data_IF_752469200778
#
_entry.id   IF_752469200778
#
_cell.length_a   1.000
_cell.length_b   1.000
_cell.length_c   1.000
_cell.angle_alpha   90.00
_cell.angle_beta   90.00
_cell.angle_gamma   90.00
#
_symmetry.space_group_name_H-M   'P 1'
#
loop_
_entity.id
_entity.type
_entity.pdbx_description
1 polymer ?
#
# COMPACT_ATOMS: atom_id res chain seq x y z
N UNK A 1 -13.14 16.26 14.45
CA UNK A 1 -13.06 14.82 14.73
C UNK A 1 -12.02 13.85 14.75
N UNK A 2 -11.94 12.70 15.51
CA UNK A 2 -11.05 11.81 15.88
C UNK A 2 -10.39 10.84 15.38
N UNK A 3 -9.01 10.99 14.97
CA UNK A 3 -8.35 10.44 13.81
C UNK A 3 -9.41 9.32 13.62
N UNK A 4 -9.09 8.20 14.83
CA UNK A 4 -10.29 6.53 14.66
C UNK A 4 -11.23 6.58 14.09
N UNK A 5 -12.26 7.67 13.88
CA UNK A 5 -13.22 7.88 13.23
C UNK A 5 -13.17 8.00 11.40
N UNK A 6 -12.23 8.25 10.87
CA UNK A 6 -11.64 8.26 10.02
C UNK A 6 -11.21 7.26 9.03
N UNK A 7 -10.48 5.90 9.65
CA UNK A 7 -10.03 4.79 9.28
C UNK A 7 -10.04 3.62 10.36
N UNK A 8 -11.11 3.32 10.83
CA UNK A 8 -11.38 2.22 12.19
C UNK A 8 -10.42 0.73 11.38
N UNK A 9 -11.00 0.23 10.21
CA UNK A 9 -10.84 -1.15 9.92
C UNK A 9 -8.95 -0.59 9.96
N UNK A 10 -8.10 0.14 9.42
CA UNK A 10 -7.04 0.29 9.03
C UNK A 10 -6.15 0.36 10.45
N UNK A 11 -6.68 1.40 11.55
CA UNK A 11 -6.03 1.73 12.30
C UNK A 11 -5.91 0.37 13.79
N UNK A 12 -7.53 -0.57 13.78
CA UNK A 12 -7.19 -2.07 14.02
C UNK A 12 -6.50 -3.34 13.46
N UNK A 13 -6.30 -2.94 12.19
CA UNK A 13 -5.26 -3.91 11.30
C UNK A 13 -3.83 -3.46 12.17
N UNK A 14 -3.68 -2.17 11.96
CA UNK A 14 -2.03 -2.05 12.43
C UNK A 14 -2.04 -2.11 13.49
N UNK A 15 -2.64 -1.91 14.58
CA UNK A 15 -2.33 -2.20 16.26
C UNK A 15 -2.62 -3.75 16.18
N UNK A 16 -3.18 -4.38 15.84
CA UNK A 16 -3.21 -5.91 15.15
C UNK A 16 -1.88 -6.74 14.92
N UNK A 17 -1.17 -5.77 13.80
CA UNK A 17 0.17 -6.66 13.64
C UNK A 17 1.53 -6.10 13.61
N UNK A 18 1.23 -4.63 14.24
CA UNK A 18 2.43 -3.78 14.76
C UNK A 18 2.29 -3.84 16.41
N UNK A 19 3.10 -4.72 16.96
CA UNK A 19 3.19 -4.26 19.10
C UNK A 19 3.30 -3.24 19.06
N UNK A 20 3.01 -2.84 20.46
CA UNK A 20 3.16 -1.16 21.06
C UNK A 20 2.38 -0.04 19.84
N UNK A 21 2.27 -0.20 19.27
CA UNK A 21 2.23 1.13 18.17
C UNK A 21 1.69 1.73 17.96
N UNK A 22 0.32 2.04 19.42
CA UNK A 22 -0.79 2.96 19.83
C UNK A 22 -0.10 4.01 20.74
N UNK A 23 1.41 3.25 21.24
CA UNK A 23 1.91 3.86 22.00
C UNK A 23 3.25 5.13 21.88
N UNK A 24 3.62 4.63 20.47
CA UNK A 24 5.11 5.15 19.71
C UNK A 24 4.66 6.47 18.43
N UNK A 25 3.60 5.73 17.98
CA UNK A 25 2.88 7.16 16.81
C UNK A 25 2.92 8.49 17.39
N UNK A 26 2.89 8.96 16.70
CA UNK A 26 2.98 10.73 16.86
C UNK A 26 2.11 11.58 15.73
N UNK A 27 1.36 12.22 15.74
CA UNK A 27 0.59 12.81 14.82
C UNK A 27 1.14 14.36 14.48
N UNK A 28 1.35 14.63 13.26
CA UNK A 28 1.36 16.28 12.87
C UNK A 28 0.36 16.73 13.95
N UNK A 29 0.73 18.20 13.94
CA UNK A 29 -0.17 19.53 14.64
C UNK A 29 -1.08 19.47 13.76
N UNK A 30 -2.25 20.54 14.24
CA UNK A 30 -3.07 20.90 13.41
C UNK A 30 -2.68 21.87 12.37
N UNK A 31 -1.78 22.69 12.80
CA UNK A 31 -1.46 23.96 12.07
C UNK A 31 -0.67 23.36 10.74
N UNK A 32 0.49 22.36 10.81
CA UNK A 32 1.09 21.69 9.90
C UNK A 32 0.22 20.99 8.69
N UNK A 33 -1.06 20.58 9.37
CA UNK A 33 -1.83 19.91 8.72
C UNK A 33 -2.73 20.94 7.70
N UNK A 34 -2.60 21.84 8.40
CA UNK A 34 -3.36 23.09 7.54
C UNK A 34 -2.26 23.93 6.79
N UNK A 35 -0.89 23.86 7.08
CA UNK A 35 0.05 24.50 6.31
C UNK A 35 0.03 23.67 4.69
N UNK A 36 -0.42 21.56 4.80
CA UNK A 36 0.05 21.31 4.16
C UNK A 36 -1.43 21.34 3.25
N UNK A 37 -2.48 21.83 4.12
CA UNK A 37 -3.86 21.80 2.75
C UNK A 37 -3.66 22.91 1.84
N UNK A 38 -3.17 24.42 2.68
CA UNK A 38 -2.36 25.12 1.81
C UNK A 38 -1.69 25.07 0.73
N UNK A 39 -0.84 24.48 1.15
CA UNK A 39 0.60 23.42 -0.10
C UNK A 39 -0.51 22.95 -1.43
N UNK A 40 -1.52 22.09 -0.99
CA UNK A 40 -2.04 21.27 -1.79
C UNK A 40 -2.95 22.27 -2.33
N UNK A 41 -3.30 23.55 -1.75
CA UNK A 41 -5.09 24.64 -2.40
C UNK A 41 -6.08 23.71 -2.33
N UNK A 42 -5.97 22.87 -1.41
CA UNK A 42 -7.27 22.16 -1.51
C UNK A 42 -7.49 21.22 -0.48
N UNK A 43 -8.61 20.43 0.37
CA UNK A 43 -8.81 19.84 1.66
C UNK A 43 -8.11 18.42 1.08
N UNK A 44 -7.09 17.73 2.07
CA UNK A 44 -6.54 16.62 2.27
C UNK A 44 -7.29 15.61 1.66
N UNK A 45 -7.18 14.31 1.17
CA UNK A 45 -7.57 13.08 0.56
C UNK A 45 -7.88 12.14 2.69
N UNK A 46 -9.36 11.77 3.16
CA UNK A 46 -9.62 11.37 3.80
C UNK A 46 -8.21 10.64 4.41
N UNK A 47 -7.73 9.65 3.80
CA UNK A 47 -6.98 8.55 4.22
C UNK A 47 -5.81 9.89 4.54
N UNK A 48 -5.09 10.71 3.96
CA UNK A 48 -3.69 11.40 4.30
C UNK A 48 -3.95 11.89 5.57
N UNK A 49 -5.12 12.78 5.72
CA UNK A 49 -5.57 13.50 7.06
C UNK A 49 -4.89 12.53 8.08
N UNK A 50 -5.95 11.49 8.33
CA UNK A 50 -5.87 10.31 9.17
C UNK A 50 -4.34 10.15 9.63
N UNK A 51 -4.03 9.77 8.15
CA UNK A 51 -2.20 9.41 8.15
C UNK A 51 -1.20 10.68 9.33
N UNK A 52 -1.63 11.34 8.65
CA UNK A 52 -0.88 12.52 9.45
C UNK A 52 -1.40 13.47 10.99
N UNK A 53 -2.94 12.75 11.16
CA UNK A 53 -3.30 13.09 12.36
C UNK A 53 -2.67 11.56 13.51
N UNK A 54 -2.20 10.92 13.27
CA UNK A 54 -1.50 9.50 13.74
C UNK A 54 -0.24 9.15 13.70
N UNK A 55 -0.13 9.65 12.77
CA UNK A 55 1.90 9.14 11.90
C UNK A 55 2.21 10.86 11.66
N UNK A 56 2.14 11.58 11.36
CA UNK A 56 2.70 12.79 10.86
C UNK A 56 4.13 13.40 11.08
N UNK A 57 4.44 12.99 12.51
CA UNK A 57 5.96 13.08 13.38
C UNK A 57 6.22 11.65 12.90
N UNK A 58 5.95 11.01 13.89
CA UNK A 58 6.73 9.50 13.70
C UNK A 58 5.43 8.49 13.66
N UNK A 59 6.06 7.69 12.66
CA UNK A 59 5.46 6.15 12.46
C UNK A 59 5.83 4.92 13.68
N UNK A 60 6.77 5.56 14.55
CA UNK A 60 6.91 4.46 15.59
C UNK A 60 8.13 3.43 14.40
N UNK A 61 7.82 2.14 15.02
CA UNK A 61 8.09 1.31 14.59
C UNK A 61 7.96 1.08 12.72
N UNK A 62 7.12 1.41 11.95
CA UNK A 62 6.73 1.37 10.72
C UNK A 62 7.68 2.50 9.72
N UNK A 63 8.79 1.18 8.73
CA UNK A 63 9.58 2.27 8.16
C UNK A 63 9.50 1.76 7.11
N UNK A 64 9.79 2.43 5.89
CA UNK A 64 9.46 2.61 4.42
C UNK A 64 11.33 2.82 4.16
N UNK A 65 12.11 1.85 3.60
CA UNK A 65 13.76 2.20 3.26
C UNK A 65 13.85 3.31 2.09
N UNK A 66 14.57 4.32 3.01
CA UNK A 66 14.58 5.86 2.18
C UNK A 66 14.08 6.85 1.80
N UNK A 67 12.56 6.45 2.33
CA UNK A 67 11.42 7.05 2.33
C UNK A 67 10.83 7.93 3.72
N UNK A 68 10.64 9.22 3.98
CA UNK A 68 10.39 10.18 5.11
C UNK A 68 9.12 10.43 4.92
N UNK A 69 8.09 9.99 5.41
CA UNK A 69 6.82 10.73 5.63
C UNK A 69 6.62 11.59 6.44
N UNK A 70 7.36 12.01 7.46
CA UNK A 70 7.03 13.09 8.34
C UNK A 70 6.64 14.42 7.82
N UNK A 71 5.38 15.27 8.24
CA UNK A 71 5.07 16.46 8.03
C UNK A 71 6.62 17.55 8.15
N UNK A 72 6.78 17.81 9.35
CA UNK A 72 8.21 18.86 9.10
C UNK A 72 9.06 18.49 7.62
N UNK A 73 8.88 17.06 7.66
CA UNK A 73 10.14 17.13 6.08
C UNK A 73 9.54 17.57 5.10
N UNK A 74 7.86 17.45 4.85
CA UNK A 74 7.24 17.66 3.81
C UNK A 74 7.44 19.38 3.76
N UNK A 75 7.15 19.54 4.62
CA UNK A 75 6.94 21.60 4.80
C UNK A 75 8.41 21.86 4.51
N UNK A 76 10.10 21.42 4.96
CA UNK A 76 10.46 21.75 4.72
C UNK A 76 10.91 21.51 3.56
N UNK A 77 10.89 20.42 2.62
CA UNK A 77 11.26 20.58 1.42
C UNK A 77 10.37 21.78 0.37
N UNK A 78 8.95 21.64 0.84
CA UNK A 78 8.50 23.17 0.24
C UNK A 78 8.77 24.40 0.65
N UNK A 79 9.34 24.54 1.93
CA UNK A 79 9.96 25.93 2.27
C UNK A 79 11.46 26.21 1.42
N UNK A 80 12.04 25.03 1.36
CA UNK A 80 13.82 24.89 0.52
C UNK A 80 13.56 24.99 -0.73
N UNK A 81 11.91 25.25 -1.65
CA UNK A 81 11.90 25.08 -2.76
C UNK A 81 12.81 23.54 -3.51
N UNK A 82 12.89 22.60 -2.72
CA UNK A 82 12.89 21.55 -3.16
C UNK A 82 11.94 20.78 -4.10
N UNK A 83 10.40 21.06 -3.69
CA UNK A 83 9.36 21.26 -4.59
C UNK A 83 8.54 22.29 -4.70
N UNK A 84 8.12 22.85 -6.05
CA UNK A 84 7.12 23.93 -6.54
C UNK A 84 5.67 23.24 -6.12
N UNK A 85 4.86 24.23 -5.36
CA UNK A 85 3.40 23.67 -4.87
C UNK A 85 2.79 23.51 -6.37
N UNK A 86 2.18 22.45 -6.87
CA UNK A 86 1.57 21.90 -8.20
C UNK A 86 -0.06 21.98 -7.78
N UNK A 87 -0.86 22.29 -8.55
CA UNK A 87 -2.55 22.39 -8.42
C UNK A 87 -3.12 20.49 -8.30
N UNK A 88 -2.25 19.97 -8.99
CA UNK A 88 -2.31 18.33 -9.27
C UNK A 88 -1.55 17.42 -8.03
N UNK A 89 -0.37 17.98 -7.84
CA UNK A 89 1.04 17.47 -6.93
C UNK A 89 0.81 17.34 -5.91
N UNK A 90 0.69 16.28 -4.45
CA UNK A 90 1.46 17.11 -3.65
C UNK A 90 2.40 16.02 -3.01
N UNK A 91 3.73 16.09 -2.98
CA UNK A 91 4.28 15.43 -1.84
C UNK A 91 4.13 15.16 -0.82
N UNK A 92 3.80 13.45 -0.78
CA UNK A 92 3.70 13.05 1.04
C UNK A 92 5.51 12.02 1.59
N UNK A 93 5.89 11.50 1.19
CA UNK A 93 7.01 11.24 1.26
C UNK A 93 8.52 11.56 0.52
N UNK A 94 9.49 12.14 1.52
CA UNK A 94 11.01 12.20 0.55
C UNK A 94 11.52 11.04 0.61
N UNK A 95 12.29 11.32 -0.66
CA UNK A 95 13.41 9.94 -0.93
C UNK A 95 14.79 10.54 -0.69
N UNK A 96 15.49 9.73 0.15
CA UNK A 96 16.58 10.11 0.52
C UNK A 96 17.61 9.60 -0.45
N UNK A 97 17.28 8.72 -1.16
CA UNK A 97 18.62 8.19 -2.56
C UNK A 97 18.56 9.08 -3.10
N UNK A 98 20.18 9.64 -2.86
CA UNK A 98 20.46 10.81 -4.13
C UNK A 98 20.95 10.40 -5.12
N UNK A 99 21.12 9.22 -5.80
CA UNK A 99 21.10 8.68 -6.91
C UNK A 99 20.55 9.29 -8.19
N UNK A 100 19.10 8.74 -7.59
CA UNK A 100 17.51 8.54 -8.09
C UNK A 100 16.63 9.04 -7.52
N UNK A 101 16.24 10.07 -6.80
CA UNK A 101 15.40 11.00 -5.68
C UNK A 101 14.10 10.35 -6.62
N UNK A 102 13.32 9.55 -6.76
CA UNK A 102 11.67 9.13 -7.00
C UNK A 102 10.97 9.74 -5.54
N UNK A 103 10.60 10.43 -5.61
CA UNK A 103 9.42 11.25 -4.22
C UNK A 103 8.12 10.69 -4.43
N UNK A 104 7.19 10.29 -2.81
CA UNK A 104 6.35 9.69 -3.28
C UNK A 104 4.86 11.25 -3.59
N UNK A 105 4.36 11.16 -4.39
CA UNK A 105 3.51 11.74 -4.88
C UNK A 105 2.02 11.40 -4.71
N UNK A 106 1.11 12.16 -4.19
CA UNK A 106 -0.70 12.24 -4.64
C UNK A 106 -0.43 12.46 -6.09
N UNK A 107 -1.47 12.20 -6.92
CA UNK A 107 -1.82 12.91 -8.48
C UNK A 107 -3.47 12.84 -7.86
N UNK A 108 -3.89 13.69 -7.74
CA UNK A 108 -5.05 14.75 -7.47
C UNK A 108 -5.90 14.56 -9.03
N UNK A 109 -5.36 14.47 -10.55
CA UNK A 109 -6.32 14.28 -11.05
C UNK A 109 -6.59 12.85 -11.06
N UNK A 110 -6.46 11.67 -10.31
CA UNK A 110 -6.82 10.57 -10.53
C UNK A 110 -7.29 10.14 -9.07
N UNK A 111 -8.81 10.90 -8.78
CA UNK A 111 -9.46 10.41 -7.43
C UNK A 111 -9.67 8.90 -7.63
N UNK A 112 -9.46 8.33 -6.37
CA UNK A 112 -9.90 6.40 -6.14
C UNK A 112 -10.55 6.81 -4.30
N UNK A 113 -12.17 6.23 -4.32
CA UNK A 113 -12.42 6.08 -2.86
C UNK A 113 -11.95 7.05 -1.54
N UNK A 114 -12.58 7.89 -2.11
CA UNK A 114 -12.27 9.17 -0.87
C UNK A 114 -10.63 9.33 -1.39
N UNK A 115 -9.76 8.79 -1.77
CA UNK A 115 -8.75 8.92 -1.73
C UNK A 115 -7.64 9.48 -3.05
N UNK A 116 -6.30 9.58 -3.25
CA UNK A 116 -6.03 10.06 -4.40
C UNK A 116 -4.83 9.07 -5.35
N UNK A 117 -4.59 8.62 -6.86
CA UNK A 117 -3.59 8.10 -7.06
C UNK A 117 -2.26 8.36 -6.25
N UNK A 118 -1.47 7.48 -6.30
CA UNK A 118 0.23 7.12 -5.51
C UNK A 118 0.83 7.15 -6.54
N UNK A 119 1.50 8.03 -6.65
CA UNK A 119 3.31 7.76 -7.78
C UNK A 119 4.15 8.12 -7.27
N UNK A 120 5.10 7.29 -7.93
CA UNK A 120 6.58 8.03 -7.62
C UNK A 120 7.33 9.07 -8.74
N UNK A 121 7.61 9.57 -8.74
CA UNK A 121 8.39 11.19 -9.62
C UNK A 121 9.38 12.12 -9.32
N UNK A 122 10.12 12.76 -10.20
CA UNK A 122 10.97 13.29 -9.52
C UNK A 122 10.31 15.06 -9.08
N UNK A 123 11.43 15.53 -8.25
CA UNK A 123 11.13 16.67 -7.53
C UNK A 123 10.79 18.13 -8.67
N UNK A 124 11.69 17.98 -9.72
CA UNK A 124 11.41 19.38 -10.91
C UNK A 124 10.05 18.41 -11.95
N UNK A 125 9.29 17.42 -11.64
CA UNK A 125 8.30 17.19 -12.68
C UNK A 125 8.80 16.12 -13.46
N UNK A 126 7.90 15.78 -14.52
CA UNK A 126 8.46 14.70 -14.95
C UNK A 126 7.03 14.23 -15.49
N UNK A 127 7.49 12.28 -15.73
CA UNK A 127 6.59 11.33 -15.68
C UNK A 127 6.42 10.73 -14.40
N UNK A 128 5.55 10.52 -13.94
CA UNK A 128 5.10 10.11 -12.60
C UNK A 128 4.94 8.66 -12.89
N UNK A 129 5.59 7.68 -12.21
CA UNK A 129 5.08 6.19 -12.40
C UNK A 129 4.17 5.74 -11.23
N UNK A 130 3.03 5.82 -11.60
CA UNK A 130 1.57 5.11 -10.61
C UNK A 130 2.36 3.76 -10.06
N UNK A 131 1.89 4.06 -8.69
CA UNK A 131 2.14 2.67 -8.08
C UNK A 131 0.79 2.21 -7.27
N UNK A 132 -0.09 3.02 -6.75
CA UNK A 132 -1.19 2.22 -6.04
C UNK A 132 -2.56 3.24 -6.58
N UNK A 133 -3.89 2.96 -6.50
CA UNK A 133 -4.58 3.59 -7.01
C UNK A 133 -5.03 4.87 -5.60
N UNK A 134 -4.93 4.46 -4.36
CA UNK A 134 -4.73 4.97 -3.23
C UNK A 134 -3.74 4.62 -2.42
N UNK A 135 -3.38 5.99 -0.94
CA UNK A 135 -2.73 5.44 -0.11
C UNK A 135 -2.65 4.65 0.30
N UNK A 136 -3.89 4.65 1.00
CA UNK A 136 -4.41 3.67 1.86
C UNK A 136 -4.29 2.34 1.22
N UNK A 137 -4.43 1.52 0.52
CA UNK A 137 -3.94 0.58 -0.43
C UNK A 137 -2.06 0.50 -0.34
N UNK A 138 -1.74 1.28 -0.54
CA UNK A 138 -0.15 1.02 -0.25
C UNK A 138 0.43 0.88 0.55
N UNK A 139 -0.32 1.53 2.01
CA UNK A 139 -0.05 1.70 3.72
C UNK A 139 -0.30 0.27 3.84
N UNK A 140 -1.45 -0.04 3.67
CA UNK A 140 -1.79 -1.62 4.12
C UNK A 140 -1.31 -2.58 3.73
N UNK A 141 -0.95 -2.71 2.40
CA UNK A 141 0.11 -3.75 1.71
C UNK A 141 1.17 -3.88 2.06
N UNK A 142 2.05 -2.60 1.98
CA UNK A 142 3.38 -2.60 3.06
C UNK A 142 3.51 -2.83 4.26
N UNK A 143 2.33 -2.90 5.06
CA UNK A 143 2.50 -3.16 6.78
C UNK A 143 2.15 -4.30 6.45
N UNK A 144 1.33 -4.97 6.12
CA UNK A 144 0.85 -6.68 6.03
C UNK A 144 2.03 -7.13 5.24
N UNK A 145 2.40 -7.07 4.25
CA UNK A 145 3.66 -7.43 3.43
C UNK A 145 4.75 -7.58 4.36
N UNK A 146 5.03 -6.47 4.79
CA UNK A 146 6.43 -6.28 6.20
C UNK A 146 6.41 -7.79 7.43
N UNK A 147 4.95 -7.59 7.55
CA UNK A 147 5.09 -7.94 8.83
C UNK A 147 4.05 -9.11 9.12
N UNK A 148 3.33 -9.64 7.97
CA UNK A 148 2.64 -11.08 7.66
C UNK A 148 2.97 -11.84 6.48
N UNK A 149 3.77 -11.49 5.71
CA UNK A 149 4.48 -11.94 4.83
C UNK A 149 5.87 -12.34 4.93
N UNK A 150 7.22 -11.04 4.90
CA UNK A 150 8.13 -11.29 4.85
C UNK A 150 8.63 -11.92 6.41
N UNK A 151 7.71 -11.50 7.51
CA UNK A 151 8.47 -12.17 8.71
C UNK A 151 7.97 -13.75 8.69
N UNK A 152 7.46 -14.38 8.40
CA UNK A 152 7.32 -15.99 8.08
C UNK A 152 8.57 -16.57 7.64
N UNK A 153 8.21 -17.89 7.91
CA UNK A 153 9.60 -18.60 8.27
C UNK A 153 9.64 -19.61 7.07
N UNK A 154 8.11 -19.01 5.98
CA UNK A 154 7.77 -20.12 4.67
C UNK A 154 7.29 -18.85 3.60
N UNK A 155 7.95 -18.60 2.90
CA UNK A 155 7.31 -17.09 1.62
C UNK A 155 7.20 -17.84 0.59
N UNK A 156 6.79 -17.12 -0.83
CA UNK A 156 6.73 -17.59 -2.28
C UNK A 156 6.16 -16.34 -2.71
N UNK A 157 6.77 -16.19 -3.75
CA UNK A 157 6.65 -15.28 -4.97
C UNK A 157 5.79 -16.07 -6.08
N UNK A 158 4.51 -15.41 -6.43
CA UNK A 158 3.84 -16.02 -7.65
C UNK A 158 3.10 -14.98 -8.41
N UNK A 159 2.83 -15.09 -9.80
CA UNK A 159 1.97 -14.49 -10.64
C UNK A 159 0.60 -15.36 -10.94
N UNK A 160 -0.26 -14.52 -10.65
CA UNK A 160 -2.13 -14.87 -10.95
C UNK A 160 -2.30 -14.30 -12.34
N UNK A 161 -2.60 -14.87 -13.08
CA UNK A 161 -3.44 -14.64 -14.10
C UNK A 161 -4.91 -14.94 -14.99
N UNK A 162 -5.76 -13.75 -15.16
CA UNK A 162 -6.97 -14.29 -15.58
C UNK A 162 -7.15 -13.44 -16.79
N UNK A 163 -7.73 -14.50 -18.10
CA UNK A 163 -7.88 -14.17 -19.41
C UNK A 163 -9.17 -13.64 -19.45
N UNK A 164 -10.00 -13.46 -18.67
CA UNK A 164 -11.26 -12.98 -18.02
C UNK A 164 -11.53 -11.48 -17.20
N UNK A 165 -10.08 -11.21 -16.81
CA UNK A 165 -9.86 -9.63 -16.48
C UNK A 165 -10.19 -9.13 -15.22
N UNK A 166 -10.21 -10.09 -14.05
CA UNK A 166 -10.54 -9.70 -12.76
C UNK A 166 -9.88 -10.91 -12.23
N UNK A 167 -8.78 -10.75 -11.82
CA UNK A 167 -8.18 -12.35 -11.04
C UNK A 167 -8.77 -11.45 -9.36
N UNK A 168 -8.93 -10.68 -8.85
CA UNK A 168 -9.51 -10.20 -7.88
C UNK A 168 -10.94 -10.71 -7.03
N UNK A 169 -11.71 -10.92 -8.13
CA UNK A 169 -13.30 -11.47 -8.34
C UNK A 169 -13.35 -12.87 -8.02
N UNK A 170 -11.94 -13.45 -8.61
CA UNK A 170 -12.06 -14.80 -8.25
C UNK A 170 -11.48 -15.58 -6.65
N UNK A 171 -9.95 -14.60 -6.36
CA UNK A 171 -9.34 -14.73 -5.38
C UNK A 171 -10.06 -14.53 -4.19
N UNK A 172 -10.76 -13.45 -4.22
CA UNK A 172 -11.64 -12.68 -3.10
C UNK A 172 -12.69 -14.12 -2.46
N UNK A 173 -13.14 -14.81 -2.77
CA UNK A 173 -14.46 -16.11 -3.02
C UNK A 173 -13.46 -16.81 -1.85
N UNK A 174 -12.53 -17.51 -2.27
CA UNK A 174 -11.55 -18.36 -1.96
C UNK A 174 -10.60 -18.29 -0.56
N UNK A 175 -10.33 -16.72 -0.71
CA UNK A 175 -9.31 -16.69 0.38
C UNK A 175 -10.09 -16.27 1.67
N UNK A 176 -11.64 -16.12 1.68
CA UNK A 176 -12.22 -16.14 2.40
C UNK A 176 -13.05 -17.58 2.91
N UNK A 177 -12.47 -18.42 1.79
CA UNK A 177 -13.52 -19.93 2.61
C UNK A 177 -12.25 -20.41 3.11
N UNK A 178 -10.95 -20.33 2.79
CA UNK A 178 -9.47 -20.40 3.83
C UNK A 178 -9.54 -19.53 4.92
N UNK A 179 -10.61 -18.45 5.32
CA UNK A 179 -10.85 -18.39 6.54
C UNK A 179 -10.07 -16.95 6.67
N UNK A 180 -9.34 -16.19 5.09
CA UNK A 180 -8.82 -15.25 5.28
C UNK A 180 -9.59 -14.23 5.53
N UNK A 181 -9.10 -12.68 6.54
CA UNK A 181 -10.01 -11.82 6.54
C UNK A 181 -9.01 -10.38 5.12
N UNK A 182 -9.75 -9.42 4.54
CA UNK A 182 -9.64 -8.65 3.97
C UNK A 182 -9.82 -7.26 4.65
N UNK A 183 -8.79 -7.04 5.52
CA UNK A 183 -9.13 -5.89 7.04
C UNK A 183 -9.59 -4.72 6.19
N UNK A 184 -9.25 -4.03 4.92
CA UNK A 184 -9.68 -3.06 4.27
C UNK A 184 -10.15 -3.49 3.20
N UNK A 185 -10.67 -2.30 2.39
CA UNK A 185 -11.90 -2.27 0.93
C UNK A 185 -10.56 -1.69 0.28
N UNK A 186 -10.50 -2.50 -0.49
CA UNK A 186 -8.93 -2.52 -2.07
C UNK A 186 -10.22 -2.01 -3.45
N UNK A 187 -9.55 -1.52 -4.22
CA UNK A 187 -9.56 -1.62 -5.70
C UNK A 187 -9.30 -2.97 -6.50
N UNK A 188 -9.42 -3.26 -7.75
CA UNK A 188 -9.06 -4.51 -8.17
C UNK A 188 -7.58 -4.68 -8.74
N UNK A 189 -6.98 -3.59 -8.39
CA UNK A 189 -5.21 -3.93 -8.61
C UNK A 189 -4.64 -4.20 -8.00
N UNK A 190 -5.64 -3.85 -5.78
CA UNK A 190 -4.55 -4.67 -4.96
C UNK A 190 -5.21 -5.31 -3.80
N UNK A 191 -4.54 -6.13 -3.11
CA UNK A 191 -5.47 -7.55 -2.44
C UNK A 191 -4.41 -7.56 -1.59
N UNK A 192 -5.28 -7.29 -0.16
CA UNK A 192 -4.60 -7.36 1.56
C UNK A 192 -5.23 -8.33 2.18
N UNK A 193 -5.00 -9.49 2.62
CA UNK A 193 -5.64 -10.55 3.52
C UNK A 193 -4.64 -10.92 4.70
N UNK A 194 -4.89 -11.01 5.60
CA UNK A 194 -4.31 -11.50 7.01
C UNK A 194 -5.16 -12.69 7.74
N UNK A 195 -4.37 -13.73 7.79
CA UNK A 195 -4.79 -14.29 8.96
C UNK A 195 -3.52 -14.59 10.30
N UNK A 196 -3.68 -15.39 11.14
CA UNK A 196 -3.09 -15.28 12.35
C UNK A 196 -2.12 -15.92 12.10
N UNK A 197 -2.27 -17.25 11.13
CA UNK A 197 -0.98 -18.02 10.61
C UNK A 197 -0.24 -17.71 9.29
N UNK A 198 -0.86 -16.28 8.09
CA UNK A 198 -0.64 -16.46 6.45
C UNK A 198 -0.84 -14.97 6.69
N UNK A 199 -0.18 -14.44 6.11
CA UNK A 199 -0.75 -13.42 5.23
C UNK A 199 -0.39 -12.99 3.70
N UNK A 200 -1.15 -13.01 3.15
CA UNK A 200 -1.16 -12.35 1.55
C UNK A 200 -1.31 -11.26 1.14
N UNK A 201 -0.50 -10.56 -0.01
CA UNK A 201 -0.81 -9.15 -0.32
C UNK A 201 -0.37 -9.49 -2.19
N UNK A 202 -1.43 -8.78 -2.84
CA UNK A 202 -1.31 -8.71 -4.15
C UNK A 202 -1.39 -7.39 -4.37
N UNK A 203 -0.68 -7.48 -6.16
CA UNK A 203 -0.68 -5.92 -6.77
C UNK A 203 -0.63 -6.63 -8.06
N UNK A 204 -1.51 -5.58 -9.00
CA UNK A 204 -1.50 -5.67 -10.69
C UNK A 204 -0.40 -4.20 -10.86
N UNK A 205 0.29 -4.45 -11.57
CA UNK A 205 1.16 -3.06 -11.71
C UNK A 205 -0.04 -2.58 -12.91
N UNK A 206 0.44 -0.93 -12.33
CA UNK A 206 -0.12 -0.17 -13.64
C UNK A 206 0.57 0.21 -15.20
N UNK A 207 0.70 -0.96 -15.76
CA UNK A 207 1.18 -0.55 -17.28
C UNK A 207 0.13 0.18 -18.07
N UNK A 208 1.20 0.94 -18.74
CA UNK A 208 0.15 1.85 -19.66
C UNK A 208 -0.77 1.14 -20.53
N UNK A 209 -2.16 1.33 -20.95
CA UNK A 209 -2.43 -0.27 -21.77
C UNK A 209 -1.88 0.01 -23.36
N UNK A 210 -1.23 -0.74 -23.27
CA UNK A 210 -0.32 -0.89 -24.77
C UNK A 210 -1.34 -2.16 -24.99
N UNK A 211 -2.48 -1.82 -25.37
CA UNK A 211 -3.18 -3.22 -26.30
C UNK A 211 -3.87 -4.49 -25.40
N UNK A 212 -3.66 -4.22 -23.95
CA UNK A 212 -4.77 -5.26 -23.35
C UNK A 212 -5.45 -5.25 -22.37
N UNK A 213 -6.44 -6.00 -21.90
CA UNK A 213 -7.33 -5.83 -19.92
C UNK A 213 -6.35 -5.78 -19.23
N UNK A 214 -5.72 -4.69 -19.02
CA UNK A 214 -4.77 -4.43 -17.63
C UNK A 214 -4.86 -4.49 -16.08
N UNK A 215 -5.57 -5.49 -15.98
CA UNK A 215 -6.17 -6.00 -14.77
C UNK A 215 -6.03 -7.67 -15.01
N UNK A 216 -5.35 -8.35 -16.18
CA UNK A 216 -5.47 -9.77 -16.19
C UNK A 216 -4.59 -10.26 -15.43
N UNK A 217 -2.88 -9.33 -14.36
CA UNK A 217 -2.28 -9.98 -14.01
C UNK A 217 -1.53 -9.23 -12.56
N UNK A 218 -2.10 -10.14 -11.60
CA UNK A 218 -0.76 -9.95 -10.79
C UNK A 218 0.17 -10.57 -10.28
N UNK A 219 0.73 -9.70 -9.40
CA UNK A 219 1.93 -10.37 -8.86
C UNK A 219 1.31 -10.65 -7.24
N UNK A 220 1.68 -11.71 -6.72
CA UNK A 220 1.28 -11.98 -5.49
C UNK A 220 2.16 -12.34 -4.60
N UNK A 221 2.28 -12.35 -3.16
CA UNK A 221 3.18 -12.65 -2.45
C UNK A 221 2.74 -13.49 -0.98
N UNK A 222 3.34 -14.39 -0.88
CA UNK A 222 2.28 -15.07 0.30
C UNK A 222 3.38 -15.41 1.79
N UNK A 223 2.90 -15.46 2.49
CA UNK A 223 3.94 -16.04 3.93
C UNK A 223 3.23 -16.95 4.80
N UNK A 224 3.30 -18.05 5.10
CA UNK A 224 2.79 -18.91 6.08
C UNK A 224 3.81 -19.37 7.21
N UNK A 225 3.55 -20.17 8.08
CA UNK A 225 4.74 -20.91 9.17
C UNK A 225 5.41 -22.04 8.84
N UNK A 226 4.93 -22.86 7.87
CA UNK A 226 5.07 -24.14 7.12
C UNK A 226 4.92 -23.99 5.84
N UNK A 227 5.75 -25.13 5.04
CA UNK A 227 5.33 -25.42 3.63
C UNK A 227 3.75 -25.69 3.51
N UNK A 228 3.73 -26.80 4.10
CA UNK A 228 2.38 -27.56 3.96
C UNK A 228 1.18 -26.68 3.92
N UNK A 229 1.25 -25.74 4.75
CA UNK A 229 0.01 -24.44 4.56
C UNK A 229 0.11 -23.59 3.03
N UNK A 230 1.45 -23.36 2.90
CA UNK A 230 1.81 -22.71 1.70
C UNK A 230 0.93 -23.58 0.28
N UNK A 231 1.52 -24.84 0.39
CA UNK A 231 0.58 -25.82 -0.40
C UNK A 231 -0.54 -25.79 -0.97
N UNK A 232 -1.66 -26.08 0.69
CA UNK A 232 -2.81 -26.26 0.85
C UNK A 232 -3.80 -24.75 0.20
N UNK A 233 -2.98 -23.37 0.22
CA UNK A 233 -3.65 -22.06 -0.38
C UNK A 233 -3.36 -22.04 -1.30
N UNK A 234 -2.36 -22.45 -2.14
CA UNK A 234 -2.54 -22.52 -3.59
C UNK A 234 -3.24 -23.88 -4.07
N UNK A 235 -3.23 -24.49 -3.80
CA UNK A 235 -3.95 -26.08 -4.01
C UNK A 235 -5.76 -25.91 -3.93
N UNK A 236 -5.83 -25.17 -3.28
CA UNK A 236 -7.17 -24.18 -3.24
C UNK A 236 -7.68 -23.50 -3.88
N UNK A 237 -6.21 -22.31 -4.23
CA UNK A 237 -6.66 -21.39 -5.21
C UNK A 237 -6.41 -21.93 -6.75
N UNK A 238 -5.60 -22.75 -7.11
CA UNK A 238 -5.82 -23.58 -8.58
C UNK A 238 -6.88 -24.40 -8.74
N UNK A 239 -7.18 -25.06 -7.08
CA UNK A 239 -8.60 -26.19 -7.33
C UNK A 239 -10.23 -25.20 -7.36
N UNK A 240 -10.47 -24.22 -6.79
CA UNK A 240 -11.53 -23.14 -6.49
C UNK A 240 -12.10 -22.28 -8.13
N UNK A 241 -10.77 -21.91 -8.24
CA UNK A 241 -10.41 -20.82 -9.09
C UNK A 241 -10.06 -20.85 -11.09
N UNK A 242 -10.37 -20.64 -12.27
CA UNK A 242 -10.00 -20.80 -13.12
C UNK A 242 -8.74 -19.93 -13.23
N UNK A 243 -7.99 -19.43 -12.37
CA UNK A 243 -6.66 -18.85 -12.31
C UNK A 243 -5.66 -19.24 -13.15
N UNK A 244 -4.84 -18.98 -13.56
CA UNK A 244 -3.93 -19.24 -14.29
C UNK A 244 -2.54 -19.15 -13.03
N UNK A 245 -1.51 -19.78 -12.58
CA UNK A 245 -0.97 -19.71 -11.43
C UNK A 245 0.66 -20.29 -11.72
N UNK A 246 1.48 -19.45 -11.51
CA UNK A 246 3.09 -19.64 -12.16
C UNK A 246 3.64 -18.78 -10.71
N UNK A 247 4.49 -20.03 -10.27
CA UNK A 247 5.34 -19.89 -8.93
C UNK A 247 6.80 -19.25 -9.75
N UNK A 248 7.63 -17.81 -8.89
CA UNK A 248 8.35 -16.70 -9.81
C UNK A 248 9.91 -17.70 -8.55
N UNK A 249 9.46 -17.32 -7.14
CA UNK A 249 10.67 -17.81 -6.25
C UNK A 249 9.79 -18.38 -4.86
N UNK A 250 9.99 -19.32 -4.10
CA UNK A 250 10.02 -20.39 -3.05
C UNK A 250 11.19 -20.09 -1.78
N UNK A 251 10.85 -19.54 -0.95
CA UNK A 251 12.18 -19.35 0.53
C UNK A 251 11.60 -19.66 1.17
N UNK A 252 12.21 -20.57 2.28
CA UNK A 252 13.58 -21.41 1.84
C UNK A 252 13.01 -22.61 0.39
N UNK A 253 14.27 -22.25 -0.40
CA UNK A 253 14.10 -23.60 -1.73
C UNK A 253 13.32 -24.72 -1.32
N UNK A 254 12.95 -25.40 -1.81
CA UNK A 254 11.77 -26.89 -1.46
C UNK A 254 13.08 -27.84 -1.67
#
# INVERSE_FOLDING_TARGET
MRPQDLEPELDELLLRIVPDLGSQWRGATEHEIDQIEQIAGRPLPRFYRWFLMRMGHDMGPIEYRSMIFSAPTVLQCYAERLFVPHPRFLMIAYETDEMMPLHLLYDFNFPARDDARVIKGHALGGEGHPQFETFREMFAWGEVGARSVESRAQKIVCSLSDPGGDVLAHLDPVMKSLGFEAPISTGPRCGVYHRADAGLVSFATVTRPSNGPGACYHIFHLGANDHARIRQILGEIVAETPLELEIEEWDPPL
#
